data_IF_712116423487
#
_entry.id   IF_712116423487
#
_cell.length_a   1.000
_cell.length_b   1.000
_cell.length_c   1.000
_cell.angle_alpha   90.00
_cell.angle_beta   90.00
_cell.angle_gamma   90.00
#
_symmetry.space_group_name_H-M   'P 1'
#
loop_
_entity.id
_entity.type
_entity.pdbx_description
1 polymer ?
#
# COMPACT_ATOMS: atom_id res chain seq x y z
N UNK A 1 -30.03 30.61 -13.86
CA UNK A 1 -29.35 29.31 -14.36
C UNK A 1 -28.49 28.10 -13.09
N UNK A 2 -29.21 26.95 -12.75
CA UNK A 2 -28.70 26.03 -12.10
C UNK A 2 -27.40 25.31 -12.92
N UNK A 3 -26.09 25.77 -12.88
CA UNK A 3 -24.82 24.67 -13.30
C UNK A 3 -25.89 22.91 -12.86
N UNK A 4 -25.90 22.47 -14.06
CA UNK A 4 -25.41 21.11 -13.55
C UNK A 4 -23.94 20.70 -12.77
N UNK A 5 -24.17 19.53 -11.82
CA UNK A 5 -23.04 19.34 -11.14
C UNK A 5 -22.32 18.14 -12.01
N UNK A 6 -20.90 18.53 -11.73
CA UNK A 6 -20.31 17.89 -12.85
C UNK A 6 -20.64 16.11 -12.41
N UNK A 7 -20.78 15.40 -13.82
CA UNK A 7 -21.22 14.22 -13.13
C UNK A 7 -20.32 12.79 -13.43
N UNK A 8 -19.63 12.41 -13.08
CA UNK A 8 -18.62 11.30 -13.28
C UNK A 8 -19.06 9.93 -12.87
N UNK A 9 -18.99 9.18 -13.31
CA UNK A 9 -19.57 7.31 -13.27
C UNK A 9 -18.74 6.68 -12.05
N UNK A 10 -19.42 6.28 -11.44
CA UNK A 10 -19.41 4.98 -10.57
C UNK A 10 -18.05 4.33 -10.73
N UNK A 11 -17.10 4.28 -10.07
CA UNK A 11 -16.17 3.87 -9.75
C UNK A 11 -16.13 2.36 -9.18
N UNK A 12 -16.49 1.28 -9.46
CA UNK A 12 -17.31 0.06 -8.96
C UNK A 12 -15.87 -1.35 -9.55
N UNK A 13 -15.51 -1.94 -8.44
CA UNK A 13 -15.39 -2.93 -8.45
C UNK A 13 -15.73 -4.37 -7.80
N UNK A 14 -16.34 -5.18 -8.26
CA UNK A 14 -16.71 -6.68 -7.93
C UNK A 14 -15.38 -7.62 -6.97
N UNK A 15 -15.69 -8.09 -6.23
CA UNK A 15 -14.68 -8.98 -5.66
C UNK A 15 -13.93 -9.85 -6.55
N UNK A 16 -14.98 -10.55 -8.33
CA UNK A 16 -14.26 -11.22 -9.26
C UNK A 16 -13.90 -10.70 -10.33
N UNK A 17 -13.83 -9.09 -10.14
CA UNK A 17 -13.38 -8.64 -11.23
C UNK A 17 -12.07 -7.65 -10.72
N UNK A 18 -11.32 -7.72 -9.54
CA UNK A 18 -9.90 -7.44 -8.96
C UNK A 18 -9.22 -7.98 -9.35
N UNK A 19 -8.03 -7.46 -10.06
CA UNK A 19 -6.98 -8.13 -10.25
C UNK A 19 -6.28 -8.83 -9.12
N UNK A 20 -6.00 -9.85 -8.89
CA UNK A 20 -4.57 -10.48 -7.88
C UNK A 20 -3.62 -10.50 -8.11
N UNK A 21 -2.42 -10.16 -7.69
CA UNK A 21 -0.97 -10.47 -7.60
C UNK A 21 -0.26 -11.10 -6.64
N UNK A 22 0.03 -11.81 -6.57
CA UNK A 22 0.53 -12.59 -4.91
C UNK A 22 2.39 -13.07 -5.43
N UNK A 23 2.55 -13.59 -3.90
CA UNK A 23 3.80 -13.88 -3.73
C UNK A 23 3.07 -14.96 -2.86
N UNK A 24 4.85 -16.34 -1.92
CA UNK A 24 4.54 -16.66 -1.39
C UNK A 24 3.46 -16.10 -0.34
N UNK A 25 3.91 -14.93 0.44
CA UNK A 25 3.52 -13.85 1.68
C UNK A 25 2.71 -12.99 1.35
N UNK A 26 2.80 -12.71 0.12
CA UNK A 26 1.63 -11.57 0.18
C UNK A 26 0.52 -11.63 -1.62
N UNK A 27 -0.47 -11.10 -0.75
CA UNK A 27 -1.57 -11.10 -1.47
C UNK A 27 -2.20 -9.53 -1.88
N UNK A 28 -1.83 -9.05 -2.99
CA UNK A 28 -2.96 -7.69 -3.32
C UNK A 28 -3.64 -7.96 -4.27
N UNK A 29 -5.34 -7.46 -3.89
CA UNK A 29 -6.34 -7.27 -4.43
C UNK A 29 -6.33 -5.46 -5.30
N UNK A 30 -6.16 -5.44 -6.48
CA UNK A 30 -6.53 -4.37 -7.30
C UNK A 30 -7.91 -3.55 -7.09
N UNK A 31 -8.33 -2.77 -6.24
CA UNK A 31 -9.45 -2.47 -6.00
C UNK A 31 -10.25 -1.03 -7.03
N UNK A 32 -9.47 0.01 -6.53
CA UNK A 32 -10.03 1.23 -7.23
C UNK A 32 -8.76 1.88 -7.84
N UNK A 33 -8.51 2.45 -9.03
CA UNK A 33 -7.30 3.32 -9.43
C UNK A 33 -7.54 4.47 -9.68
N UNK A 34 -6.53 5.73 -9.52
CA UNK A 34 -6.65 7.09 -9.51
C UNK A 34 -7.52 7.55 -10.56
N UNK A 35 -7.32 6.70 -12.02
CA UNK A 35 -7.80 7.12 -12.89
C UNK A 35 -9.20 7.20 -13.14
N UNK A 36 -9.63 5.59 -12.21
CA UNK A 36 -11.17 5.31 -11.99
C UNK A 36 -12.03 6.57 -11.08
N UNK A 37 -11.15 6.98 -10.73
CA UNK A 37 -11.64 8.38 -9.47
C UNK A 37 -11.09 9.53 -9.49
N UNK A 38 -10.46 10.19 -10.69
CA UNK A 38 -10.09 11.25 -11.18
C UNK A 38 -8.80 11.89 -10.44
N UNK A 39 -8.56 11.08 -9.42
CA UNK A 39 -7.63 11.64 -8.84
C UNK A 39 -7.71 11.78 -7.23
N UNK A 40 -9.17 11.37 -6.93
CA UNK A 40 -9.96 11.48 -5.50
C UNK A 40 -9.16 10.33 -4.48
N UNK A 41 -9.34 8.87 -4.81
CA UNK A 41 -8.62 7.69 -4.02
C UNK A 41 -8.55 6.51 -5.03
N UNK A 42 -7.08 5.97 -4.45
CA UNK A 42 -6.62 4.73 -5.11
C UNK A 42 -6.32 3.75 -3.85
N UNK A 43 -7.20 2.63 -3.97
CA UNK A 43 -7.28 1.83 -3.04
C UNK A 43 -7.07 0.00 -3.53
N UNK A 44 -6.64 -0.77 -2.42
CA UNK A 44 -6.12 -2.35 -2.66
C UNK A 44 -6.57 -2.59 -1.14
N UNK A 45 -6.85 -4.39 -0.92
CA UNK A 45 -6.19 -4.66 -0.10
C UNK A 45 -5.14 -6.11 -0.48
N UNK A 46 -4.43 -5.78 1.04
CA UNK A 46 -3.37 -6.71 1.26
C UNK A 46 -3.55 -7.73 2.12
N UNK A 47 -3.06 -8.61 1.67
CA UNK A 47 -3.21 -9.96 2.75
C UNK A 47 -1.51 -10.17 3.02
N UNK A 48 -1.24 -10.43 4.26
CA UNK A 48 -0.10 -10.63 4.29
C UNK A 48 -0.02 -11.60 5.27
N UNK A 49 0.62 -13.09 4.93
CA UNK A 49 1.08 -14.02 6.06
C UNK A 49 1.74 -13.74 7.16
N UNK A 50 1.77 -14.97 8.31
CA UNK A 50 2.57 -14.45 9.07
C UNK A 50 3.54 -13.78 9.77
N UNK A 51 4.02 -12.72 10.39
CA UNK A 51 4.99 -12.23 10.18
C UNK A 51 5.75 -11.48 8.80
N UNK A 52 4.71 -11.84 7.95
CA UNK A 52 5.27 -11.17 6.37
C UNK A 52 5.65 -9.71 6.23
N UNK A 53 6.69 -9.22 5.59
CA UNK A 53 6.64 -7.90 4.94
C UNK A 53 5.81 -7.92 4.22
N UNK A 54 5.44 -6.12 4.46
CA UNK A 54 4.45 -5.43 3.29
C UNK A 54 5.00 -4.76 2.26
N UNK A 55 4.81 -3.31 2.53
CA UNK A 55 5.85 -2.32 1.92
C UNK A 55 6.99 -1.89 2.60
N UNK A 56 8.63 -1.92 1.81
CA UNK A 56 9.69 -1.34 2.28
C UNK A 56 9.66 0.38 2.94
N UNK A 57 10.35 0.39 3.55
CA UNK A 57 10.33 1.81 3.84
C UNK A 57 10.29 3.09 2.48
N UNK A 58 9.11 3.72 2.45
CA UNK A 58 8.96 4.98 1.60
C UNK A 58 7.72 6.18 2.37
N UNK A 59 8.28 6.73 1.56
CA UNK A 59 7.24 8.15 1.88
C UNK A 59 6.43 9.10 0.02
N UNK A 60 5.40 9.32 0.39
CA UNK A 60 4.43 9.85 -0.79
C UNK A 60 4.67 11.07 -0.64
N UNK A 61 4.15 11.89 -1.25
CA UNK A 61 4.97 13.74 -1.95
C UNK A 61 3.33 14.27 -2.27
N UNK A 62 1.90 13.17 -2.60
CA UNK A 62 0.99 13.88 -2.75
C UNK A 62 -0.12 13.72 -2.29
N UNK A 63 -0.08 11.97 -1.65
CA UNK A 63 -1.38 11.79 -0.81
C UNK A 63 -0.88 11.58 0.54
N UNK A 64 -2.07 11.59 1.66
CA UNK A 64 -1.95 10.71 2.84
C UNK A 64 -2.47 9.36 2.70
N UNK A 65 -1.68 8.40 3.36
CA UNK A 65 -2.24 6.75 3.33
C UNK A 65 -2.63 6.51 4.34
N UNK A 66 -4.13 6.01 4.10
CA UNK A 66 -4.96 5.53 5.47
C UNK A 66 -4.87 4.08 5.22
N UNK A 67 -4.76 3.04 5.92
CA UNK A 67 -4.56 1.82 6.34
C UNK A 67 -6.01 1.39 7.41
N UNK A 68 -6.56 0.60 7.12
CA UNK A 68 -7.94 -0.27 7.86
C UNK A 68 -7.34 -1.58 8.12
N UNK A 69 -7.31 -1.90 9.43
CA UNK A 69 -7.16 -3.30 9.59
C UNK A 69 -8.59 -4.30 9.55
N UNK A 70 -8.33 -5.02 8.37
CA UNK A 70 -9.94 -6.05 8.54
C UNK A 70 -9.58 -7.28 9.55
N UNK A 71 -8.25 -8.04 9.31
CA UNK A 71 -7.98 -9.11 10.18
C UNK A 71 -6.52 -9.11 10.60
N UNK A 72 -6.53 -9.50 11.60
CA UNK A 72 -4.96 -9.73 12.48
C UNK A 72 -4.37 -8.68 12.98
N UNK A 73 -3.27 -8.29 12.75
CA UNK A 73 -2.29 -7.22 13.41
C UNK A 73 -1.73 -6.79 12.65
N UNK A 74 -1.41 -5.57 12.19
CA UNK A 74 -0.35 -4.83 11.26
C UNK A 74 0.52 -4.05 12.24
N UNK A 75 2.13 -4.49 11.89
CA UNK A 75 2.56 -2.98 12.33
C UNK A 75 3.86 -2.26 11.19
N UNK A 76 3.34 -1.37 11.61
CA UNK A 76 3.72 0.09 11.23
C UNK A 76 4.88 1.08 11.34
N UNK A 77 5.84 1.48 10.99
CA UNK A 77 6.91 2.41 10.93
C UNK A 77 6.00 3.59 10.67
N UNK A 78 5.88 4.65 11.57
CA UNK A 78 5.57 5.86 11.25
C UNK A 78 6.13 6.98 11.83
N UNK A 79 7.16 7.22 10.81
CA UNK A 79 8.07 8.30 10.81
C UNK A 79 9.18 7.74 11.64
N UNK A 80 9.01 7.97 13.34
CA UNK A 80 9.92 7.56 14.12
C UNK A 80 10.04 6.45 15.08
N UNK A 81 8.45 6.35 15.19
CA UNK A 81 7.93 5.39 16.09
C UNK A 81 7.55 3.83 15.21
N UNK A 82 7.09 2.94 15.53
CA UNK A 82 6.72 1.40 15.39
C UNK A 82 5.48 1.35 16.07
N UNK A 83 4.13 1.30 15.48
CA UNK A 83 3.44 0.88 16.24
C UNK A 83 2.41 -0.36 15.35
N UNK A 84 1.68 -0.79 16.41
CA UNK A 84 0.96 -2.55 15.96
C UNK A 84 -0.30 -1.74 16.01
N UNK A 85 -1.44 -2.05 15.31
CA UNK A 85 -2.98 -1.96 15.12
C UNK A 85 -3.10 -3.35 14.57
N UNK A 86 -4.24 -3.76 15.53
CA UNK A 86 -4.86 -4.86 15.34
C UNK A 86 -6.58 -4.75 14.68
N UNK A 87 -6.82 -5.86 14.37
CA UNK A 87 -8.31 -5.59 13.33
C UNK A 87 -9.31 -4.85 14.07
N UNK A 88 -10.42 -3.83 13.32
CA UNK A 88 -11.01 -3.15 13.59
C UNK A 88 -10.24 -1.78 13.71
N UNK A 89 -9.08 -1.82 13.88
CA UNK A 89 -8.40 -0.22 14.05
C UNK A 89 -8.08 0.60 12.39
N UNK A 90 -7.64 1.59 12.71
CA UNK A 90 -7.19 2.16 11.29
C UNK A 90 -6.37 3.45 11.90
N UNK A 91 -5.26 3.80 10.91
CA UNK A 91 -4.36 4.78 10.91
C UNK A 91 -4.27 5.72 9.69
N UNK A 92 -3.74 6.66 9.47
CA UNK A 92 -3.64 7.53 8.40
C UNK A 92 -1.96 8.01 8.29
N UNK A 93 -1.38 7.56 7.61
CA UNK A 93 -0.19 8.14 7.22
C UNK A 93 0.46 9.57 6.94
N UNK A 94 0.53 10.75 7.11
CA UNK A 94 0.71 12.38 6.10
C UNK A 94 1.55 11.80 5.16
N UNK A 95 1.00 12.54 4.00
CA UNK A 95 2.51 12.89 3.30
C UNK A 95 3.76 13.47 3.82
N UNK A 96 4.60 12.86 3.10
CA UNK A 96 5.81 13.27 3.60
C UNK A 96 6.54 12.46 4.91
N UNK A 97 5.46 11.64 5.61
CA UNK A 97 6.31 11.03 6.45
C UNK A 97 6.80 9.81 6.03
N UNK A 98 8.14 9.08 6.17
CA UNK A 98 8.55 7.82 6.27
C UNK A 98 7.71 7.08 6.70
N UNK A 99 7.43 5.86 6.07
CA UNK A 99 6.67 4.95 6.63
C UNK A 99 6.99 3.31 5.76
N UNK A 100 6.80 2.54 7.09
CA UNK A 100 6.63 0.95 6.17
C UNK A 100 5.46 0.05 7.03
N UNK A 101 5.34 -0.87 6.33
CA UNK A 101 4.51 -2.02 7.20
C UNK A 101 4.85 -3.42 6.64
N UNK A 102 4.17 -4.29 7.75
CA UNK A 102 3.88 -5.90 8.03
C UNK A 102 3.56 -6.07 8.52
N UNK A 103 2.73 -7.34 8.22
CA UNK A 103 2.25 -8.55 9.86
C UNK A 103 3.22 -8.39 10.69
N UNK A 104 2.26 -8.01 12.15
CA UNK A 104 2.98 -7.82 13.41
C UNK A 104 3.79 -9.18 13.69
N UNK A 105 4.84 -10.10 14.42
CA UNK A 105 5.43 -10.93 14.51
C UNK A 105 4.57 -11.80 15.00
N UNK A 106 4.37 -13.54 14.88
CA UNK A 106 3.29 -14.57 15.13
C UNK A 106 1.72 -14.29 14.23
N UNK A 107 1.58 -12.89 13.75
CA UNK A 107 0.32 -12.42 13.17
C UNK A 107 0.52 -12.30 11.82
N UNK A 108 -0.96 -12.98 11.00
CA UNK A 108 -1.13 -12.53 9.90
C UNK A 108 -1.90 -11.24 9.81
N UNK A 109 -2.05 -10.79 8.89
CA UNK A 109 -3.12 -9.35 8.46
C UNK A 109 -3.47 -8.85 7.09
N UNK A 110 -4.93 -8.81 7.30
CA UNK A 110 -5.84 -8.09 5.78
C UNK A 110 -6.45 -7.06 6.27
N UNK A 111 -5.80 -5.76 4.86
CA UNK A 111 -5.86 -4.31 5.31
C UNK A 111 -6.87 -4.05 3.87
N UNK A 112 -7.41 -2.74 4.11
CA UNK A 112 -7.68 -2.23 3.38
C UNK A 112 -6.80 -0.74 3.25
N UNK A 113 -6.07 -0.37 2.07
CA UNK A 113 -4.84 0.47 2.07
C UNK A 113 -5.67 1.85 1.07
N UNK A 114 -5.74 2.83 1.47
CA UNK A 114 -6.27 4.18 0.22
C UNK A 114 -5.29 5.64 0.45
N UNK A 115 -4.90 6.00 -1.04
CA UNK A 115 -4.26 6.69 -0.82
C UNK A 115 -5.32 8.40 -1.25
N UNK A 116 -5.12 8.90 -0.42
CA UNK A 116 -6.43 10.39 -0.49
C UNK A 116 -5.20 11.58 -0.85
N UNK A 117 -5.20 12.51 -2.01
CA UNK A 117 -5.56 12.24 -3.01
C UNK A 117 -4.92 11.25 -4.05
N UNK A 118 -5.82 10.40 -4.78
CA UNK A 118 -5.61 8.73 -5.21
C UNK A 118 -4.40 9.05 -6.10
N UNK A 119 -3.22 8.56 -6.47
CA UNK A 119 -2.43 8.12 -7.70
C UNK A 119 -2.15 7.11 -7.93
N UNK A 120 -1.37 6.29 -9.17
CA UNK A 120 -1.90 5.44 -9.71
C UNK A 120 -0.80 4.63 -9.49
N UNK A 121 -1.99 3.42 -8.92
CA UNK A 121 -1.29 1.74 -8.44
C UNK A 121 -1.13 1.22 -9.04
N UNK A 122 -1.84 0.50 -9.77
CA UNK A 122 -2.07 -0.64 -10.51
C UNK A 122 -0.26 -1.04 -11.25
N UNK A 123 -0.15 -0.11 -11.96
CA UNK A 123 0.56 -0.72 -12.92
C UNK A 123 2.00 -0.25 -11.96
N UNK A 124 2.08 0.40 -11.54
CA UNK A 124 2.88 0.31 -9.62
C UNK A 124 3.19 -1.40 -9.24
N UNK A 125 1.84 -2.16 -8.93
CA UNK A 125 1.82 -3.21 -8.22
C UNK A 125 2.58 -4.08 -9.42
N UNK A 126 1.49 -4.20 -10.43
CA UNK A 126 2.00 -4.77 -12.18
C UNK A 126 3.79 -5.00 -12.19
N UNK A 127 4.17 -3.42 -12.20
CA UNK A 127 5.94 -3.77 -11.98
C UNK A 127 6.40 -4.42 -10.86
N UNK A 128 6.35 -4.11 -9.82
CA UNK A 128 6.59 -5.21 -8.65
C UNK A 128 6.44 -6.54 -9.26
N UNK A 129 5.43 -7.06 -9.33
CA UNK A 129 5.16 -8.17 -9.96
C UNK A 129 6.23 -8.90 -10.89
N UNK A 130 6.49 -8.10 -11.56
CA UNK A 130 7.43 -8.31 -13.02
C UNK A 130 8.62 -8.19 -12.39
N UNK A 131 9.28 -7.57 -11.46
CA UNK A 131 10.35 -7.52 -10.49
C UNK A 131 10.53 -8.55 -9.70
N UNK A 132 9.77 -9.19 -9.34
CA UNK A 132 9.28 -10.55 -8.29
C UNK A 132 9.54 -11.65 -9.47
N UNK A 133 9.57 -11.60 -10.79
CA UNK A 133 9.65 -12.58 -11.51
C UNK A 133 10.86 -12.62 -12.39
N UNK A 134 11.16 -11.47 -12.38
CA UNK A 134 12.89 -11.19 -12.56
C UNK A 134 12.64 -10.47 -14.52
N UNK A 135 11.67 -10.15 -14.78
CA UNK A 135 11.13 -9.57 -16.09
C UNK A 135 11.33 -7.66 -16.06
N UNK A 136 11.49 -7.47 -14.74
CA UNK A 136 12.20 -5.93 -14.54
C UNK A 136 12.81 -6.03 -13.70
N UNK A 137 13.76 -4.92 -13.60
CA UNK A 137 14.75 -4.25 -12.77
C UNK A 137 13.85 -3.57 -11.39
N UNK A 138 15.25 -3.42 -10.02
CA UNK A 138 14.78 -2.23 -9.32
C UNK A 138 15.04 -0.84 -9.62
N UNK A 139 16.51 -0.55 -10.61
CA UNK A 139 16.27 0.36 -11.68
C UNK A 139 14.95 0.86 -12.33
N UNK A 140 14.04 0.29 -13.12
CA UNK A 140 12.53 0.30 -13.18
C UNK A 140 12.12 0.98 -12.40
N UNK A 141 11.97 0.47 -11.45
CA UNK A 141 11.31 1.10 -10.24
C UNK A 141 11.73 1.97 -9.39
N UNK A 142 12.69 2.66 -9.71
CA UNK A 142 13.08 3.71 -9.14
C UNK A 142 12.87 5.05 -10.12
N UNK A 143 12.99 4.50 -11.68
CA UNK A 143 12.79 5.52 -12.63
C UNK A 143 11.27 5.92 -12.60
N UNK A 144 10.58 5.13 -11.54
CA UNK A 144 8.81 5.39 -11.56
C UNK A 144 8.57 6.14 -10.52
N UNK A 145 9.35 6.55 -9.55
CA UNK A 145 9.43 7.00 -7.67
C UNK A 145 8.13 8.47 -7.94
N UNK A 146 8.65 9.44 -8.97
CA UNK A 146 7.54 10.51 -9.07
C UNK A 146 6.03 10.25 -9.84
N UNK A 147 6.20 9.40 -10.95
CA UNK A 147 4.91 9.08 -11.42
C UNK A 147 4.22 8.08 -10.75
N UNK A 148 4.19 6.82 -9.74
CA UNK A 148 3.51 6.36 -8.92
C UNK A 148 4.01 6.92 -7.88
N UNK A 149 4.30 7.86 -7.35
CA UNK A 149 4.54 8.92 -5.78
C UNK A 149 5.26 8.14 -4.75
N UNK A 150 5.95 7.34 -5.08
CA UNK A 150 6.51 5.99 -4.39
C UNK A 150 7.81 6.62 -3.65
N UNK A 151 8.38 7.04 -2.88
CA UNK A 151 10.23 7.45 -2.71
C UNK A 151 11.01 6.57 -1.64
N UNK A 152 11.51 5.98 -2.19
CA UNK A 152 12.15 4.86 -0.87
C UNK A 152 12.96 5.27 -0.28
N UNK A 153 13.07 5.28 1.19
CA UNK A 153 14.43 5.82 1.86
C UNK A 153 14.67 4.29 2.69
N UNK A 154 16.01 4.72 3.26
CA UNK A 154 16.36 3.47 4.72
C UNK A 154 16.14 3.91 5.96
N UNK A 155 15.69 2.60 6.60
CA UNK A 155 15.13 2.91 7.86
C UNK A 155 15.96 1.59 9.13
N UNK A 156 16.67 1.98 9.13
CA UNK A 156 18.06 0.88 10.03
C UNK A 156 16.63 0.14 11.07
N UNK A 157 16.04 1.31 11.34
CA UNK A 157 15.02 0.89 12.96
C UNK A 157 14.00 0.06 12.52
N UNK A 158 13.56 0.12 11.46
CA UNK A 158 12.64 -0.79 11.04
C UNK A 158 13.12 -2.21 10.82
N UNK A 159 14.44 -2.17 9.67
CA UNK A 159 15.08 -3.21 9.54
C UNK A 159 15.36 -4.36 10.57
N UNK A 160 15.94 -3.69 11.77
CA UNK A 160 16.54 -4.03 13.11
C UNK A 160 15.16 -4.88 13.79
N UNK A 161 14.04 -4.36 13.94
CA UNK A 161 12.91 -4.26 14.24
C UNK A 161 12.54 -5.71 14.08
N UNK A 162 12.18 -5.91 12.11
CA UNK A 162 11.81 -7.01 11.71
C UNK A 162 12.40 -7.86 11.46
N UNK A 163 14.19 -7.93 11.34
CA UNK A 163 14.83 -9.01 11.55
C UNK A 163 15.09 -9.59 12.90
N UNK A 164 14.61 -9.14 14.01
CA UNK A 164 14.96 -9.25 15.46
C UNK A 164 13.60 -10.42 15.40
N UNK A 165 12.29 -10.19 14.91
CA UNK A 165 11.83 -10.85 15.59
C UNK A 165 10.91 -12.19 14.35
N UNK A 166 11.78 -11.87 13.31
CA UNK A 166 11.84 -13.32 12.06
C UNK A 166 12.04 -14.60 12.72
N UNK A 167 11.26 -15.11 12.93
CA UNK A 167 11.39 -17.01 13.49
C UNK A 167 11.77 -18.01 12.25
#
# INVERSE_FOLDING_TARGET
>A
MTAALPHRDLAVRQPQDAETLRTDTVRMRLLIDANETGGSVSSLEVTLAEGADGAAPHYHTKSDELFYVAEGELQVLAGDRIVTVGAGGALVVPKFMPHAFGAAPGSAARLLIALMPGVERFEYFRLLDRIGKGEATLADLAATQEEFDNHFVDAPRWWAERTANRR
#
